data_IF_298460874314
#
_entry.id   IF_298460874314
#
_cell.length_a   1.000
_cell.length_b   1.000
_cell.length_c   1.000
_cell.angle_alpha   90.00
_cell.angle_beta   90.00
_cell.angle_gamma   90.00
#
_symmetry.space_group_name_H-M   'P 1'
#
loop_
_entity.id
_entity.type
_entity.pdbx_description
1 polymer ?
#
# COMPACT_ATOMS: atom_id res chain seq x y z
N UNK A 1 -8.87 -14.90 -26.75
CA UNK A 1 -8.42 -15.01 -24.95
C UNK A 1 -9.83 -16.03 -24.51
N UNK A 2 -8.85 -17.24 -24.02
CA UNK A 2 -9.72 -18.20 -22.88
C UNK A 2 -10.35 -17.47 -22.21
N UNK A 3 -11.59 -17.70 -21.15
CA UNK A 3 -11.71 -16.60 -20.29
C UNK A 3 -11.23 -17.19 -19.02
N UNK A 4 -11.25 -18.78 -19.37
CA UNK A 4 -10.60 -19.58 -18.26
C UNK A 4 -9.03 -19.57 -18.12
N UNK A 5 -8.38 -19.12 -18.57
CA UNK A 5 -7.39 -18.28 -18.42
C UNK A 5 -7.05 -16.54 -17.17
N UNK A 6 -8.22 -16.48 -17.27
CA UNK A 6 -8.09 -15.15 -15.92
C UNK A 6 -8.50 -15.81 -15.00
N UNK A 7 -8.52 -14.92 -13.53
CA UNK A 7 -9.22 -15.51 -12.59
C UNK A 7 -8.93 -14.15 -11.81
N UNK A 8 -9.69 -13.85 -10.51
CA UNK A 8 -9.64 -13.26 -9.47
C UNK A 8 -8.90 -13.85 -8.07
N UNK A 9 -7.62 -13.69 -7.77
CA UNK A 9 -6.79 -14.62 -7.32
C UNK A 9 -6.90 -14.35 -6.19
N UNK A 10 -7.58 -14.86 -4.97
CA UNK A 10 -7.53 -14.88 -3.69
C UNK A 10 -7.45 -15.96 -2.71
N UNK A 11 -5.99 -16.10 -2.17
CA UNK A 11 -5.46 -17.38 -1.60
C UNK A 11 -4.69 -17.01 -0.62
N UNK A 12 -4.30 -18.41 0.09
CA UNK A 12 -3.33 -18.03 1.74
C UNK A 12 -4.79 -18.12 3.09
N UNK A 13 -3.91 -18.30 4.04
CA UNK A 13 -4.73 -17.92 5.34
C UNK A 13 -5.28 -16.27 5.32
N UNK A 14 -4.87 -15.45 4.33
CA UNK A 14 -5.22 -14.20 4.74
C UNK A 14 -6.49 -13.69 3.73
N UNK A 15 -6.72 -15.19 3.14
CA UNK A 15 -7.40 -14.90 1.72
C UNK A 15 -9.10 -14.43 2.18
N UNK A 16 -9.53 -14.39 3.49
CA UNK A 16 -11.04 -14.66 3.96
C UNK A 16 -10.91 -13.21 4.38
N UNK A 17 -10.51 -12.02 4.38
CA UNK A 17 -10.18 -10.74 4.72
C UNK A 17 -10.92 -10.22 3.53
N UNK A 18 -10.71 -11.15 2.32
CA UNK A 18 -11.24 -10.39 1.05
C UNK A 18 -12.18 -10.84 0.17
N UNK A 19 -12.85 -12.04 0.52
CA UNK A 19 -13.81 -12.84 0.07
C UNK A 19 -14.79 -12.27 -0.23
N UNK A 20 -15.10 -11.13 0.55
CA UNK A 20 -16.70 -10.57 0.20
C UNK A 20 -16.26 -9.34 -1.34
N UNK A 21 -14.67 -9.41 -1.30
CA UNK A 21 -14.73 -8.03 -2.24
C UNK A 21 -13.89 -8.80 -3.68
N UNK A 22 -13.34 -10.40 -3.54
CA UNK A 22 -13.46 -10.99 -4.50
C UNK A 22 -15.36 -11.68 -5.27
N UNK A 23 -15.60 -11.73 -4.75
CA UNK A 23 -17.23 -11.98 -4.79
C UNK A 23 -17.82 -11.14 -5.57
N UNK A 24 -17.83 -9.65 -5.26
CA UNK A 24 -18.37 -8.31 -5.80
C UNK A 24 -17.29 -8.35 -7.38
N UNK A 25 -15.78 -8.12 -7.12
CA UNK A 25 -15.26 -8.15 -8.33
C UNK A 25 -15.48 -9.30 -9.44
N UNK A 26 -15.93 -10.55 -9.19
CA UNK A 26 -16.02 -11.66 -9.90
C UNK A 26 -17.40 -11.48 -10.40
N UNK A 27 -18.37 -11.09 -10.29
CA UNK A 27 -19.26 -10.83 -10.96
C UNK A 27 -19.23 -9.56 -11.61
N UNK A 28 -18.66 -7.82 -11.56
CA UNK A 28 -17.99 -7.30 -12.12
C UNK A 28 -17.52 -7.11 -13.27
N UNK A 29 -16.77 -8.28 -13.27
CA UNK A 29 -15.65 -8.55 -14.05
C UNK A 29 -15.83 -9.99 -14.93
N UNK A 30 -16.87 -10.59 -14.58
CA UNK A 30 -17.10 -12.15 -15.04
C UNK A 30 -15.77 -13.18 -15.06
N UNK A 31 -15.33 -12.69 -14.02
CA UNK A 31 -14.48 -14.02 -13.81
C UNK A 31 -14.16 -14.47 -12.67
N UNK A 32 -14.15 -15.41 -12.68
CA UNK A 32 -13.89 -16.99 -11.44
C UNK A 32 -12.90 -16.28 -10.29
N UNK A 33 -13.26 -16.47 -9.17
CA UNK A 33 -12.40 -16.32 -8.13
C UNK A 33 -11.46 -17.89 -7.80
N UNK A 34 -10.22 -17.59 -8.17
CA UNK A 34 -9.35 -18.99 -7.72
C UNK A 34 -8.56 -18.68 -6.57
N UNK A 35 -8.08 -19.79 -5.83
CA UNK A 35 -6.74 -20.31 -5.14
C UNK A 35 -5.84 -20.12 -5.42
N UNK A 36 -5.69 -20.63 -7.12
CA UNK A 36 -4.43 -21.11 -7.73
C UNK A 36 -4.37 -20.11 -9.07
N UNK A 37 -3.25 -19.47 -9.14
CA UNK A 37 -2.64 -18.90 -10.43
C UNK A 37 -3.14 -19.39 -11.71
N UNK A 38 -3.44 -18.04 -12.55
CA UNK A 38 -3.64 -19.10 -14.20
C UNK A 38 -3.04 -17.75 -14.94
N UNK A 39 -3.19 -17.76 -16.00
CA UNK A 39 -1.92 -16.72 -17.25
C UNK A 39 -2.65 -15.61 -16.75
N UNK A 40 -3.54 -15.07 -16.37
CA UNK A 40 -3.62 -13.56 -15.70
C UNK A 40 -4.64 -13.43 -14.75
N UNK A 41 -3.87 -12.66 -14.21
CA UNK A 41 -4.00 -12.70 -12.40
C UNK A 41 -4.53 -11.21 -11.57
N UNK A 42 -6.01 -11.26 -11.41
CA UNK A 42 -6.01 -9.83 -10.87
C UNK A 42 -6.09 -10.06 -9.02
N UNK A 43 -5.11 -9.76 -8.44
CA UNK A 43 -4.58 -10.22 -7.51
C UNK A 43 -4.63 -9.90 -5.99
N UNK A 44 -6.03 -10.16 -5.32
CA UNK A 44 -6.12 -9.71 -3.78
C UNK A 44 -5.57 -10.01 -2.61
N UNK A 45 -5.05 -11.67 -2.71
CA UNK A 45 -4.57 -11.72 -1.59
C UNK A 45 -3.58 -12.99 -1.95
N UNK A 46 -2.52 -12.85 -1.76
CA UNK A 46 -1.37 -14.13 -1.93
C UNK A 46 -0.32 -14.28 -0.66
N UNK A 47 0.05 -14.85 0.29
CA UNK A 47 1.40 -15.06 1.27
C UNK A 47 2.71 -15.01 0.44
N UNK A 48 3.19 -14.33 1.91
CA UNK A 48 4.79 -14.31 1.43
C UNK A 48 5.91 -15.79 0.68
N UNK A 49 5.64 -16.26 0.09
CA UNK A 49 7.15 -16.61 -0.78
C UNK A 49 6.85 -17.31 -1.58
N UNK A 50 7.19 -17.55 -3.19
CA UNK A 50 7.17 -18.13 -3.71
C UNK A 50 7.25 -17.13 -5.70
N UNK A 51 8.12 -17.57 -6.35
CA UNK A 51 8.23 -16.48 -7.68
C UNK A 51 6.75 -16.50 -8.01
N UNK A 52 6.46 -15.46 -8.49
CA UNK A 52 5.38 -15.33 -9.49
C UNK A 52 4.14 -15.81 -9.18
N UNK A 53 3.51 -15.28 -8.89
CA UNK A 53 1.53 -15.80 -9.46
C UNK A 53 2.02 -16.14 -10.53
N UNK A 54 1.58 -17.27 -10.87
CA UNK A 54 2.09 -17.91 -12.27
C UNK A 54 1.07 -17.21 -13.26
N UNK A 55 1.90 -16.80 -13.99
CA UNK A 55 1.17 -15.67 -15.32
C UNK A 55 1.23 -14.40 -15.04
N UNK A 56 0.93 -13.50 -15.62
CA UNK A 56 0.51 -12.32 -15.27
C UNK A 56 -0.69 -11.39 -14.80
N UNK A 57 0.06 -10.04 -14.02
CA UNK A 57 -1.21 -9.74 -13.58
C UNK A 57 -1.52 -8.33 -13.47
N UNK A 58 -2.73 -8.29 -13.29
CA UNK A 58 -3.02 -6.72 -14.02
C UNK A 58 -3.01 -5.52 -12.92
N UNK A 59 -2.61 -5.84 -11.76
CA UNK A 59 -1.72 -5.16 -11.09
C UNK A 59 -0.36 -5.91 -10.59
N UNK A 60 0.96 -4.96 -11.49
CA UNK A 60 1.69 -5.61 -11.38
C UNK A 60 2.29 -5.72 -9.79
N UNK A 61 2.63 -6.41 -9.49
CA UNK A 61 3.21 -6.44 -7.60
C UNK A 61 3.51 -5.85 -7.33
N UNK A 62 5.05 -5.73 -7.75
CA UNK A 62 5.68 -4.15 -7.71
C UNK A 62 4.60 -3.24 -7.32
N UNK A 63 4.01 -2.63 -7.90
CA UNK A 63 3.09 -1.21 -7.84
C UNK A 63 2.37 -1.49 -7.05
N UNK A 64 1.53 -2.94 -6.25
CA UNK A 64 1.44 -2.89 -4.98
C UNK A 64 2.55 -2.96 -3.57
N UNK A 65 3.23 -3.37 -4.23
CA UNK A 65 4.24 -3.32 -3.45
C UNK A 65 4.90 -1.71 -2.69
N UNK A 66 4.92 -1.02 -4.09
CA UNK A 66 5.31 0.51 -4.12
C UNK A 66 4.01 1.13 -3.07
N UNK A 67 3.12 0.94 -3.96
CA UNK A 67 1.21 1.38 -2.92
C UNK A 67 1.78 1.55 -1.58
N UNK A 68 1.89 0.67 -1.12
CA UNK A 68 1.45 -0.12 0.26
C UNK A 68 2.85 0.73 1.61
N UNK A 69 3.50 1.27 0.73
CA UNK A 69 4.66 1.98 1.30
C UNK A 69 5.06 3.23 1.05
N UNK A 70 4.52 4.30 1.82
CA UNK A 70 4.55 5.72 1.72
C UNK A 70 5.96 6.01 1.20
N UNK A 71 6.83 5.80 1.85
CA UNK A 71 8.55 5.85 1.63
C UNK A 71 8.78 5.68 0.13
N UNK A 72 8.60 4.49 -0.40
CA UNK A 72 8.33 3.94 -1.73
C UNK A 72 7.84 5.01 -2.71
N UNK A 73 6.80 5.30 -2.49
CA UNK A 73 5.76 6.23 -3.10
C UNK A 73 6.54 6.89 -3.28
N UNK A 74 6.92 8.05 -2.06
CA UNK A 74 7.39 9.36 -1.89
C UNK A 74 8.60 9.54 -3.40
N UNK A 75 9.62 8.58 -2.95
CA UNK A 75 10.66 8.27 -3.80
C UNK A 75 10.30 8.37 -5.61
N UNK A 76 9.46 7.48 -5.49
CA UNK A 76 8.66 7.61 -6.80
C UNK A 76 8.23 8.66 -8.04
N UNK A 77 7.23 9.23 -6.94
CA UNK A 77 6.57 10.34 -7.25
C UNK A 77 7.72 11.85 -7.03
N UNK A 78 8.88 12.00 -6.62
CA UNK A 78 9.99 12.92 -6.73
C UNK A 78 10.41 12.67 -7.85
N UNK A 79 10.87 11.40 -8.04
CA UNK A 79 11.94 11.03 -9.23
C UNK A 79 10.98 11.41 -10.22
N UNK A 80 10.10 11.39 -10.56
CA UNK A 80 9.14 11.65 -11.66
C UNK A 80 8.22 13.02 -11.52
N UNK A 81 8.88 13.66 -10.94
CA UNK A 81 8.40 15.21 -11.44
C UNK A 81 6.87 15.39 -10.16
N UNK A 82 6.39 14.23 -9.53
CA UNK A 82 4.60 14.56 -9.14
C UNK A 82 4.87 15.95 -8.78
N UNK A 83 3.76 16.79 -8.53
CA UNK A 83 3.69 17.35 -7.50
C UNK A 83 2.70 16.88 -6.99
N UNK A 84 3.89 17.37 -5.96
CA UNK A 84 3.18 16.89 -4.24
C UNK A 84 3.53 17.64 -3.04
N UNK A 85 2.73 17.10 -2.27
CA UNK A 85 3.53 18.07 -0.70
C UNK A 85 4.91 17.57 -0.18
N UNK A 86 5.73 18.88 -0.06
CA UNK A 86 7.03 17.94 0.57
C UNK A 86 6.82 17.20 1.51
N UNK A 87 7.62 16.01 1.28
CA UNK A 87 7.92 14.59 2.04
C UNK A 87 9.24 14.43 2.52
N UNK A 88 9.23 14.43 4.04
CA UNK A 88 10.24 14.24 4.51
C UNK A 88 10.57 13.09 5.04
N UNK A 89 11.72 11.85 4.85
CA UNK A 89 11.87 10.69 6.03
C UNK A 89 12.44 11.17 7.14
N UNK A 90 12.11 10.93 8.16
CA UNK A 90 12.51 11.09 9.51
C UNK A 90 12.40 9.92 10.40
N UNK A 91 13.59 9.21 11.42
CA UNK A 91 13.51 8.28 11.78
C UNK A 91 13.43 8.11 13.24
N UNK A 92 12.84 9.27 13.68
CA UNK A 92 13.08 9.75 15.37
C UNK A 92 11.81 10.63 15.51
N UNK A 93 10.95 11.09 16.46
CA UNK A 93 10.46 12.25 16.91
C UNK A 93 11.13 12.93 17.15
N UNK A 94 12.65 13.24 17.82
CA UNK A 94 13.34 14.21 18.02
C UNK A 94 14.01 14.81 16.63
N UNK A 95 13.60 14.24 15.66
CA UNK A 95 13.85 14.38 14.29
C UNK A 95 12.64 15.33 13.92
N UNK A 96 11.78 14.52 13.91
CA UNK A 96 10.39 15.81 13.53
C UNK A 96 10.83 17.01 14.17
N UNK A 97 10.49 17.19 15.65
CA UNK A 97 11.14 18.50 16.66
C UNK A 97 11.28 19.23 16.01
N UNK A 98 12.84 18.48 15.36
CA UNK A 98 13.99 19.44 14.74
C UNK A 98 13.61 20.01 13.48
N UNK A 99 12.70 19.49 12.82
CA UNK A 99 11.79 19.91 11.43
C UNK A 99 10.92 20.90 11.91
N UNK A 100 10.31 21.00 13.44
CA UNK A 100 9.21 21.72 13.97
C UNK A 100 10.10 23.02 13.92
N UNK A 101 11.17 23.06 14.56
CA UNK A 101 12.26 24.56 15.24
C UNK A 101 12.60 25.34 14.28
N UNK A 102 13.19 24.56 13.21
CA UNK A 102 13.80 24.90 11.91
C UNK A 102 12.78 25.60 11.17
N UNK A 103 11.58 25.27 10.66
CA UNK A 103 10.46 25.42 9.93
C UNK A 103 9.00 26.55 10.83
N UNK A 104 8.86 26.92 11.48
CA UNK A 104 8.18 27.30 12.46
C UNK A 104 6.76 27.60 11.58
N UNK A 105 6.75 28.09 10.72
CA UNK A 105 5.88 28.93 9.62
C UNK A 105 4.74 27.86 8.76
N UNK A 106 5.49 26.85 8.96
CA UNK A 106 4.90 25.41 7.98
C UNK A 106 3.92 24.50 9.16
N UNK A 107 3.31 23.87 8.26
CA UNK A 107 2.22 22.95 8.75
C UNK A 107 2.65 20.95 8.42
N UNK A 108 3.05 20.58 9.55
CA UNK A 108 3.30 19.15 9.04
C UNK A 108 2.39 18.32 9.65
N UNK A 109 2.46 17.19 8.19
CA UNK A 109 1.49 15.85 9.29
C UNK A 109 2.51 14.88 9.30
N UNK A 110 2.48 13.88 9.66
CA UNK A 110 2.83 12.70 10.70
C UNK A 110 2.19 11.54 9.89
N UNK A 111 2.71 10.95 8.89
CA UNK A 111 2.44 9.90 8.74
C UNK A 111 3.06 8.01 8.85
N UNK A 112 2.65 7.39 9.15
CA UNK A 112 2.95 5.86 9.45
C UNK A 112 3.48 5.33 7.86
N UNK A 113 5.14 4.76 7.38
CA UNK A 113 5.07 4.30 6.27
C UNK A 113 3.83 3.38 5.66
N UNK A 114 3.62 2.26 7.01
CA UNK A 114 2.51 1.16 6.38
C UNK A 114 1.08 1.33 7.20
N UNK A 115 0.64 1.85 7.80
CA UNK A 115 -0.45 2.58 7.86
C UNK A 115 -1.71 3.10 6.98
N UNK A 116 -2.61 2.46 7.30
CA UNK A 116 -3.47 2.64 6.22
C UNK A 116 -4.84 3.36 7.05
N UNK A 117 -6.16 3.62 6.19
CA UNK A 117 -7.22 3.94 6.60
C UNK A 117 -6.88 5.67 7.74
N UNK A 118 -6.08 6.24 7.48
CA UNK A 118 -5.60 7.54 7.93
C UNK A 118 -5.19 7.13 9.81
N UNK A 119 -5.04 5.96 10.11
CA UNK A 119 -4.41 5.37 11.60
C UNK A 119 -3.13 5.86 11.62
N UNK A 120 -2.99 6.50 12.62
CA UNK A 120 -1.50 7.21 13.62
C UNK A 120 -1.45 8.72 12.59
N UNK A 121 -2.18 9.31 11.49
CA UNK A 121 -1.98 10.44 10.66
C UNK A 121 -2.11 11.81 12.35
N UNK A 122 -1.83 12.54 12.33
CA UNK A 122 -1.45 13.42 12.85
C UNK A 122 -0.73 14.62 12.57
N UNK A 123 -1.46 15.87 13.32
CA UNK A 123 -0.45 17.09 12.53
C UNK A 123 0.15 17.20 13.69
N UNK A 124 1.67 17.35 13.66
CA UNK A 124 2.79 17.31 14.41
C UNK A 124 2.97 18.79 14.72
N UNK A 125 2.84 18.46 15.91
CA UNK A 125 2.69 20.17 17.01
C UNK A 125 4.11 19.61 18.15
N UNK A 126 4.59 20.80 18.37
CA UNK A 126 5.50 20.73 19.96
C UNK A 126 4.92 20.05 20.72
N UNK A 127 6.23 19.28 21.19
CA UNK A 127 5.83 18.34 23.08
C UNK A 127 5.06 17.37 22.62
N UNK A 128 4.79 16.83 21.30
CA UNK A 128 3.91 15.65 21.02
C UNK A 128 4.33 14.28 21.52
N UNK A 129 3.81 13.69 22.03
CA UNK A 129 4.07 12.26 22.23
C UNK A 129 3.53 11.14 21.15
N UNK A 130 4.53 10.15 20.92
CA UNK A 130 4.16 9.42 20.13
C UNK A 130 3.83 7.94 20.54
N UNK A 131 2.59 7.43 20.04
CA UNK A 131 2.41 6.42 20.56
C UNK A 131 3.56 4.96 20.35
N UNK A 132 3.27 4.17 21.99
CA UNK A 132 4.78 3.13 22.34
C UNK A 132 4.46 2.19 21.18
N UNK A 133 3.68 1.81 20.50
CA UNK A 133 3.75 0.63 19.59
C UNK A 133 2.98 0.92 18.35
N UNK A 134 3.39 2.26 17.63
CA UNK A 134 3.35 2.10 16.28
C UNK A 134 4.02 1.36 15.14
#
# INVERSE_FOLDING_TARGET
>A
MDPRSCCILNAGDGAWAFAKVADQLARALWLDVSEQPREFNYVLHTEPAGPVVAGESFIPFEAVRLAADKRLLAGVFNAAGVATPETRLIGSLAGAERLLAEQPDREWCLKFPTGCGASGHRRLVPGMALPRNC
#
